data_IF_382707630903
#
_entry.id   IF_382707630903
#
_cell.length_a   1.000
_cell.length_b   1.000
_cell.length_c   1.000
_cell.angle_alpha   90.00
_cell.angle_beta   90.00
_cell.angle_gamma   90.00
#
_symmetry.space_group_name_H-M   'P 1'
#
loop_
_entity.id
_entity.type
_entity.pdbx_description
1 polymer ?
#
# COMPACT_ATOMS: atom_id res chain seq x y z
N UNK A 1 83.45 18.68 13.69
CA UNK A 1 82.56 17.58 12.95
C UNK A 1 81.04 18.22 13.64
N UNK A 2 80.53 18.97 13.01
CA UNK A 2 78.67 19.24 13.74
C UNK A 2 77.95 18.19 12.84
N UNK A 3 76.67 17.27 13.59
CA UNK A 3 76.22 16.66 12.60
C UNK A 3 74.53 17.14 12.42
N UNK A 4 74.22 16.89 11.47
CA UNK A 4 73.08 17.60 11.08
C UNK A 4 72.26 16.47 10.79
N UNK A 5 71.65 16.80 12.28
CA UNK A 5 70.01 15.51 12.08
C UNK A 5 68.69 15.95 11.48
N UNK A 6 68.62 15.39 10.27
CA UNK A 6 67.73 16.17 9.28
C UNK A 6 65.97 15.50 10.12
N UNK A 7 65.32 15.72 10.67
CA UNK A 7 64.19 15.62 11.08
C UNK A 7 63.19 15.01 9.85
N UNK A 8 63.09 13.77 9.62
CA UNK A 8 62.12 13.22 8.33
C UNK A 8 60.81 13.19 9.24
N UNK A 9 59.69 14.33 9.35
CA UNK A 9 58.54 14.41 9.76
C UNK A 9 57.69 13.65 8.17
N UNK A 10 57.24 11.95 8.27
CA UNK A 10 56.19 12.02 7.88
C UNK A 10 55.18 12.25 8.29
N UNK A 11 54.12 12.56 6.95
CA UNK A 11 52.83 13.24 6.99
C UNK A 11 52.24 12.37 6.11
N UNK A 12 50.74 11.24 7.45
CA UNK A 12 50.06 10.63 7.24
C UNK A 12 49.36 10.82 6.41
N UNK A 13 48.97 11.15 5.02
CA UNK A 13 47.81 11.43 4.67
C UNK A 13 46.93 10.37 5.00
N UNK A 14 45.84 10.26 5.92
CA UNK A 14 44.83 9.36 6.27
C UNK A 14 44.07 9.47 4.70
N UNK A 15 44.04 8.98 4.17
CA UNK A 15 43.00 9.20 2.57
C UNK A 15 41.26 7.78 3.45
N UNK A 16 40.51 8.69 3.59
CA UNK A 16 38.94 8.64 3.84
C UNK A 16 38.83 7.85 2.98
N UNK A 17 38.70 6.49 2.33
CA UNK A 17 38.38 5.84 1.44
C UNK A 17 36.73 6.00 1.52
N UNK A 18 36.07 6.90 1.37
CA UNK A 18 34.21 6.90 1.12
C UNK A 18 33.96 5.57 0.66
N UNK A 19 33.50 4.32 1.38
CA UNK A 19 32.69 3.68 1.04
C UNK A 19 31.75 4.07 0.03
N UNK A 20 31.82 2.69 -1.10
CA UNK A 20 30.39 3.03 -2.06
C UNK A 20 29.14 2.91 -1.37
N UNK A 21 28.43 3.56 -1.03
CA UNK A 21 26.91 3.58 -0.66
C UNK A 21 26.45 2.15 -1.02
N UNK A 22 25.52 1.37 0.09
CA UNK A 22 24.98 0.11 -0.61
C UNK A 22 23.74 0.35 -1.32
N UNK A 23 23.30 -0.74 -1.85
CA UNK A 23 21.89 -0.37 -2.72
C UNK A 23 20.78 -1.11 -1.95
N UNK A 24 19.77 -0.57 -1.99
CA UNK A 24 18.52 -0.92 -1.54
C UNK A 24 17.82 -0.88 -3.17
N UNK A 25 17.48 -2.04 -3.96
CA UNK A 25 16.05 -1.75 -4.89
C UNK A 25 15.00 -2.37 -4.21
N UNK A 26 13.90 -1.26 -4.30
CA UNK A 26 12.79 -1.90 -3.89
C UNK A 26 11.58 -1.29 -4.69
N UNK A 27 10.70 -2.06 -5.04
CA UNK A 27 9.37 -2.18 -5.71
C UNK A 27 8.37 -1.84 -4.64
N UNK A 28 7.41 -0.46 -5.34
CA UNK A 28 6.49 0.24 -5.02
C UNK A 28 5.22 0.51 -6.01
N UNK A 29 3.87 0.65 -5.09
CA UNK A 29 2.93 0.90 -6.48
C UNK A 29 2.99 3.00 -6.42
N UNK A 30 3.12 3.83 -7.01
CA UNK A 30 3.44 4.98 -7.23
C UNK A 30 3.00 6.23 -6.21
N UNK A 31 1.68 5.56 -5.61
CA UNK A 31 1.58 6.40 -4.39
C UNK A 31 0.38 5.74 -3.41
N UNK A 32 0.61 6.15 -2.52
CA UNK A 32 1.09 6.61 -1.37
C UNK A 32 2.72 6.36 -1.66
N UNK A 33 3.14 5.01 -1.94
CA UNK A 33 4.00 3.76 -1.46
C UNK A 33 5.56 4.71 -2.05
N UNK A 34 5.90 4.69 -3.52
CA UNK A 34 6.75 5.07 -4.23
C UNK A 34 7.07 6.81 -3.35
N UNK A 35 5.81 7.87 -3.22
CA UNK A 35 5.79 9.14 -2.87
C UNK A 35 6.58 9.14 -1.49
N UNK A 36 6.58 8.14 -0.82
CA UNK A 36 6.73 8.22 0.50
C UNK A 36 8.12 7.34 0.91
N UNK A 37 8.73 6.90 0.07
CA UNK A 37 10.10 6.10 -0.20
C UNK A 37 11.04 7.27 -0.98
N UNK A 38 10.33 8.36 -1.91
CA UNK A 38 10.77 9.49 -2.38
C UNK A 38 11.47 10.67 -1.54
N UNK A 39 10.89 10.29 -0.26
CA UNK A 39 11.36 11.42 0.96
C UNK A 39 12.19 10.84 1.85
N UNK A 40 12.02 9.32 1.81
CA UNK A 40 12.91 8.46 2.45
C UNK A 40 14.65 8.44 2.22
N UNK A 41 14.44 8.63 0.62
CA UNK A 41 16.03 8.43 -0.08
C UNK A 41 16.67 9.40 0.05
N UNK A 42 16.53 10.83 0.40
CA UNK A 42 17.48 11.68 0.82
C UNK A 42 17.93 11.41 2.27
N UNK A 43 17.39 11.09 2.91
CA UNK A 43 17.53 10.42 4.50
C UNK A 43 18.47 9.38 4.32
N UNK A 44 17.97 8.42 3.63
CA UNK A 44 18.99 7.13 3.33
C UNK A 44 20.51 7.39 2.60
N UNK A 45 20.38 7.79 1.95
CA UNK A 45 21.83 8.97 1.02
C UNK A 45 22.87 9.52 2.14
N UNK A 46 22.42 10.14 2.91
CA UNK A 46 22.88 10.66 4.00
C UNK A 46 23.36 9.29 4.88
N UNK A 47 23.03 8.23 4.97
CA UNK A 47 23.40 7.29 5.60
C UNK A 47 24.34 6.20 4.79
N UNK A 48 24.71 6.70 3.95
CA UNK A 48 26.12 5.79 3.00
C UNK A 48 24.67 4.60 2.14
N UNK A 49 22.95 5.03 1.82
CA UNK A 49 22.43 3.82 1.23
C UNK A 49 21.30 4.90 -0.25
N UNK A 50 21.93 4.08 -0.92
CA UNK A 50 21.05 4.50 -2.49
C UNK A 50 19.89 3.85 -2.67
N UNK A 51 18.26 4.57 -2.18
CA UNK A 51 17.61 3.77 -2.25
C UNK A 51 17.34 3.62 -3.76
N UNK A 52 17.48 2.64 -4.36
CA UNK A 52 16.43 2.56 -6.18
C UNK A 52 14.98 2.21 -6.01
N UNK A 53 14.27 2.98 -6.65
CA UNK A 53 12.71 2.92 -6.42
C UNK A 53 12.22 2.04 -7.50
N UNK A 54 11.13 0.98 -7.87
CA UNK A 54 10.70 0.85 -8.91
C UNK A 54 9.47 0.78 -8.96
N UNK A 55 8.53 1.59 -9.80
CA UNK A 55 6.95 0.99 -9.53
C UNK A 55 6.57 0.96 -10.63
N UNK A 56 5.72 0.02 -9.54
CA UNK A 56 4.77 -0.70 -10.44
C UNK A 56 3.15 -0.15 -10.53
N UNK A 57 2.33 -0.84 -11.21
CA UNK A 57 1.16 -0.58 -11.69
C UNK A 57 0.28 -1.80 -11.38
N UNK A 58 0.65 -2.87 -10.70
CA UNK A 58 -0.08 -4.10 -10.34
C UNK A 58 0.38 -4.62 -8.95
N UNK A 59 -0.74 -5.40 -8.27
CA UNK A 59 -0.07 -6.04 -6.65
C UNK A 59 0.54 -7.34 -7.46
N UNK A 60 0.93 -8.16 -8.46
CA UNK A 60 1.33 -9.35 -8.49
C UNK A 60 3.04 -9.23 -8.42
N UNK A 61 3.75 -8.62 -9.40
CA UNK A 61 5.05 -8.76 -10.01
C UNK A 61 6.05 -8.15 -8.90
N UNK A 62 5.31 -7.37 -7.81
CA UNK A 62 6.51 -7.17 -6.81
C UNK A 62 7.30 -8.39 -5.98
N UNK A 63 6.44 -8.92 -5.42
CA UNK A 63 6.72 -10.09 -4.37
C UNK A 63 7.16 -11.16 -5.53
N UNK A 64 7.25 -11.22 -6.54
CA UNK A 64 7.71 -12.29 -7.22
C UNK A 64 8.96 -11.98 -7.13
N UNK A 65 9.28 -10.87 -7.39
CA UNK A 65 10.43 -10.14 -7.88
C UNK A 65 11.78 -10.03 -6.48
N UNK A 66 10.74 -9.75 -5.43
CA UNK A 66 11.77 -10.12 -4.73
C UNK A 66 11.97 -11.35 -3.90
N UNK A 67 11.06 -12.60 -4.28
CA UNK A 67 11.27 -13.58 -4.36
C UNK A 67 12.33 -14.36 -5.06
N UNK A 68 12.62 -14.05 -5.95
CA UNK A 68 13.02 -13.87 -7.02
C UNK A 68 14.81 -13.25 -7.45
N UNK A 69 14.94 -12.39 -5.86
CA UNK A 69 15.99 -11.47 -5.76
C UNK A 69 16.60 -10.57 -6.37
N UNK A 70 15.52 -10.19 -7.44
CA UNK A 70 15.40 -9.03 -8.12
C UNK A 70 15.20 -8.15 -8.15
N UNK A 71 14.35 -8.06 -6.65
CA UNK A 71 14.32 -6.32 -5.81
C UNK A 71 15.17 -7.29 -4.41
N UNK A 72 15.35 -6.00 -3.41
CA UNK A 72 14.94 -6.33 -2.24
C UNK A 72 14.17 -6.32 -1.33
N UNK A 73 13.25 -5.44 -1.72
CA UNK A 73 12.20 -5.46 -0.82
C UNK A 73 11.21 -4.64 -2.28
N UNK A 74 9.89 -4.74 -1.53
CA UNK A 74 8.85 -3.96 -1.62
C UNK A 74 7.77 -3.40 -0.54
N UNK A 75 7.26 -2.23 -1.37
CA UNK A 75 6.54 -1.47 -0.66
C UNK A 75 4.79 -1.35 -1.32
N UNK A 76 3.68 -2.25 -1.20
CA UNK A 76 2.58 -1.61 -1.82
C UNK A 76 1.41 -2.87 -1.51
N UNK A 77 1.60 -3.56 -0.11
CA UNK A 77 0.90 -3.98 0.27
C UNK A 77 0.65 -4.29 2.01
N UNK A 78 -0.41 -4.94 2.03
CA UNK A 78 -1.06 -4.97 3.67
C UNK A 78 -0.39 -6.61 4.24
N UNK A 79 -0.79 -6.76 5.27
CA UNK A 79 -0.36 -8.04 6.03
C UNK A 79 -1.46 -9.18 5.56
N UNK A 80 -2.11 -9.18 5.56
CA UNK A 80 -3.11 -10.32 5.21
C UNK A 80 -3.07 -10.81 3.70
N UNK A 81 -2.57 -9.51 2.47
CA UNK A 81 -2.06 -10.24 1.07
C UNK A 81 -0.84 -10.39 1.37
N UNK A 82 0.27 -10.09 2.35
CA UNK A 82 1.59 -11.15 1.98
C UNK A 82 1.08 -12.60 3.02
N UNK A 83 0.54 -12.86 3.63
CA UNK A 83 0.03 -14.07 4.19
C UNK A 83 -0.57 -14.82 3.21
N UNK A 84 -1.34 -14.36 2.81
CA UNK A 84 -2.08 -15.23 1.40
C UNK A 84 -1.63 -15.23 0.38
N UNK A 85 -0.71 -14.49 -0.31
CA UNK A 85 0.29 -14.50 -1.29
C UNK A 85 1.77 -15.86 -1.03
N UNK A 86 1.93 -15.78 -0.35
CA UNK A 86 2.97 -16.84 0.73
C UNK A 86 1.90 -18.20 0.47
N UNK A 87 1.16 -18.24 1.26
CA UNK A 87 0.43 -19.47 1.17
C UNK A 87 0.07 -20.08 -0.25
N UNK A 88 -0.86 -19.26 -1.25
CA UNK A 88 -0.96 -19.98 -2.25
C UNK A 88 0.81 -19.93 -3.47
N UNK A 89 1.55 -19.40 -3.20
CA UNK A 89 2.35 -19.28 -4.00
C UNK A 89 3.53 -20.18 -3.31
N UNK A 90 3.42 -20.38 -2.60
CA UNK A 90 4.55 -21.14 -1.68
C UNK A 90 5.55 -20.70 -1.46
N UNK A 91 5.99 -19.04 -1.48
CA UNK A 91 7.06 -18.35 -1.09
C UNK A 91 7.07 -18.30 0.57
N UNK A 92 7.93 -18.15 1.02
CA UNK A 92 8.83 -17.25 2.59
C UNK A 92 9.17 -15.56 2.42
N UNK A 93 8.53 -14.78 1.94
CA UNK A 93 8.70 -13.71 2.34
C UNK A 93 8.34 -12.81 3.89
N UNK A 94 8.66 -11.92 4.03
CA UNK A 94 8.29 -11.62 5.65
C UNK A 94 8.33 -10.14 5.56
N UNK A 95 7.61 -9.52 6.80
CA UNK A 95 7.43 -8.45 6.92
C UNK A 95 9.04 -7.86 7.36
N UNK A 96 9.36 -6.48 6.93
CA UNK A 96 10.18 -5.88 7.50
C UNK A 96 9.74 -4.90 8.64
N UNK A 97 8.89 -4.30 8.18
CA UNK A 97 7.89 -3.40 8.69
C UNK A 97 6.92 -2.80 8.71
N UNK A 98 6.15 -2.32 9.61
CA UNK A 98 4.67 -1.64 9.24
C UNK A 98 4.63 -0.46 8.72
N UNK A 99 4.23 0.34 8.43
CA UNK A 99 4.13 2.21 8.16
C UNK A 99 3.10 2.56 7.72
N UNK A 100 2.21 2.48 7.28
CA UNK A 100 0.88 3.08 7.31
C UNK A 100 -0.23 2.42 7.22
N UNK A 101 -1.77 3.02 7.23
CA UNK A 101 -3.22 2.34 6.96
C UNK A 101 -3.68 3.00 5.77
N UNK A 102 -4.51 2.43 5.08
CA UNK A 102 -4.83 3.29 3.89
C UNK A 102 -6.49 2.72 3.74
N UNK A 103 -7.30 3.34 4.16
CA UNK A 103 -8.56 2.83 4.44
C UNK A 103 -9.71 2.90 3.19
N UNK A 104 -9.89 1.53 2.94
CA UNK A 104 -10.36 1.24 1.32
C UNK A 104 -12.09 2.16 1.73
N UNK A 105 -12.58 2.22 0.32
CA UNK A 105 -13.57 3.01 0.34
C UNK A 105 -14.39 2.53 -0.93
N UNK A 106 -16.30 3.29 -0.63
CA UNK A 106 -16.74 2.88 -1.67
C UNK A 106 -17.19 3.84 -2.13
N UNK A 107 -16.95 4.00 -3.62
CA UNK A 107 -17.04 5.51 -4.73
C UNK A 107 -18.34 4.89 -5.56
N UNK A 108 -19.22 6.50 -6.00
CA UNK A 108 -20.08 6.42 -6.61
C UNK A 108 -19.61 6.77 -8.05
N UNK A 109 -20.28 6.35 -9.14
CA UNK A 109 -20.53 6.63 -10.85
C UNK A 109 -20.51 8.15 -10.51
N UNK A 110 -20.44 8.52 -12.05
CA UNK A 110 -21.36 10.34 -12.18
C UNK A 110 -22.83 9.84 -13.11
N UNK A 111 -23.06 8.49 -12.50
CA UNK A 111 -24.39 7.84 -13.38
C UNK A 111 -25.91 8.64 -12.22
N UNK A 112 -26.50 9.27 -12.93
CA UNK A 112 -27.25 10.12 -12.69
C UNK A 112 -28.97 9.30 -11.38
N UNK A 113 -28.84 8.12 -11.66
CA UNK A 113 -29.17 6.91 -11.27
C UNK A 113 -28.81 7.32 -9.44
N UNK A 114 -27.82 7.35 -9.19
CA UNK A 114 -27.28 7.75 -7.90
C UNK A 114 -27.29 8.76 -7.27
N UNK A 115 -27.61 9.82 -8.25
CA UNK A 115 -27.37 11.33 -7.19
C UNK A 115 -28.14 11.30 -6.07
N UNK A 116 -29.21 10.96 -5.48
CA UNK A 116 -29.78 11.06 -4.31
C UNK A 116 -29.45 10.22 -3.75
N UNK A 117 -29.18 8.89 -4.15
CA UNK A 117 -28.36 8.03 -2.55
C UNK A 117 -26.82 8.54 -2.56
N UNK A 118 -26.16 8.67 -3.77
CA UNK A 118 -24.72 9.47 -3.19
C UNK A 118 -24.62 10.96 -2.17
N UNK A 119 -25.75 11.64 -2.26
CA UNK A 119 -26.24 12.91 -1.38
C UNK A 119 -26.41 12.42 0.18
N UNK A 120 -27.16 11.32 0.11
CA UNK A 120 -28.19 10.91 1.21
C UNK A 120 -27.38 10.00 1.97
N UNK A 121 -26.42 9.06 1.67
CA UNK A 121 -26.03 7.90 1.76
C UNK A 121 -27.10 6.41 2.68
N UNK A 122 -28.72 7.48 1.94
CA UNK A 122 -29.72 6.79 2.42
C UNK A 122 -29.88 5.24 1.69
N UNK A 123 -29.68 4.04 1.98
CA UNK A 123 -30.23 2.89 1.53
C UNK A 123 -31.20 2.52 0.74
N UNK A 124 -32.07 3.38 1.57
CA UNK A 124 -33.87 2.82 0.98
C UNK A 124 -33.90 4.15 -0.47
N UNK A 125 -33.22 4.84 -0.73
CA UNK A 125 -32.97 5.65 -2.10
C UNK A 125 -31.52 4.67 -3.15
N UNK A 126 -30.86 3.92 -2.42
CA UNK A 126 -30.25 2.68 -3.33
C UNK A 126 -31.31 2.41 -4.35
N UNK A 127 -31.04 2.72 -5.98
CA UNK A 127 -31.42 2.10 -6.77
C UNK A 127 -31.19 0.47 -6.83
N UNK A 128 -32.18 -0.77 -7.45
CA UNK A 128 -31.92 -2.09 -7.29
C UNK A 128 -31.45 -2.41 -8.87
N UNK A 129 -30.62 -3.49 -8.80
CA UNK A 129 -29.87 -4.19 -10.05
C UNK A 129 -28.74 -3.55 -9.75
N UNK A 130 -27.94 -3.01 -9.37
CA UNK A 130 -26.60 -1.80 -9.24
C UNK A 130 -25.27 -2.97 -9.89
N UNK A 131 -25.01 -2.40 -10.58
CA UNK A 131 -23.06 -2.92 -10.68
C UNK A 131 -22.61 -2.72 -9.63
N UNK A 132 -21.99 -3.32 -8.88
CA UNK A 132 -20.43 -3.06 -7.93
C UNK A 132 -19.16 -3.66 -8.12
N UNK A 133 -17.68 -3.07 -8.64
CA UNK A 133 -16.63 -3.87 -8.91
C UNK A 133 -16.54 -3.68 -7.49
N UNK A 134 -15.67 -4.57 -7.00
CA UNK A 134 -14.77 -4.95 -6.26
C UNK A 134 -13.35 -5.85 -6.59
N UNK A 135 -12.54 -5.28 -6.18
CA UNK A 135 -11.13 -6.39 -6.55
C UNK A 135 -11.40 -8.08 -6.72
N UNK A 136 -10.29 -8.42 -7.30
CA UNK A 136 -10.33 -9.63 -7.93
C UNK A 136 -9.81 -10.59 -7.21
N UNK A 137 -8.72 -9.95 -6.11
CA UNK A 137 -7.71 -10.72 -5.17
C UNK A 137 -8.49 -11.01 -4.06
N UNK A 138 -8.49 -12.56 -2.99
CA UNK A 138 -8.60 -13.39 -2.01
C UNK A 138 -8.88 -12.24 -1.16
N UNK A 139 -8.08 -11.16 -0.86
CA UNK A 139 -8.30 -10.53 0.72
C UNK A 139 -8.83 -8.87 0.53
N UNK A 140 -8.72 -8.87 -0.94
CA UNK A 140 -9.13 -7.29 -1.28
C UNK A 140 -10.79 -7.58 -1.44
N UNK A 141 -10.92 -9.16 -1.86
CA UNK A 141 -12.30 -9.21 -2.50
C UNK A 141 -13.49 -9.06 -0.67
N UNK A 142 -12.70 -10.04 -0.17
CA UNK A 142 -12.98 -10.41 1.14
C UNK A 142 -13.31 -8.93 1.95
N UNK A 143 -12.00 -8.37 1.38
CA UNK A 143 -12.33 -7.16 2.13
C UNK A 143 -13.53 -5.85 2.01
N UNK A 144 -13.49 -5.93 0.89
CA UNK A 144 -14.46 -5.24 0.34
C UNK A 144 -16.19 -5.75 0.63
N UNK A 145 -15.88 -7.20 0.57
CA UNK A 145 -17.39 -7.81 1.21
C UNK A 145 -18.10 -7.30 2.15
N UNK A 146 -17.18 -6.96 3.30
CA UNK A 146 -17.11 -6.66 4.75
C UNK A 146 -17.44 -5.41 4.96
N UNK A 147 -16.64 -4.43 3.82
CA UNK A 147 -17.20 -3.11 4.15
C UNK A 147 -18.49 -2.59 3.64
N UNK A 148 -18.81 -3.85 2.75
CA UNK A 148 -20.41 -3.86 1.86
C UNK A 148 -21.48 -4.27 2.88
N UNK A 149 -21.12 -4.94 3.64
CA UNK A 149 -21.73 -5.41 4.90
C UNK A 149 -21.82 -4.72 5.85
N UNK A 150 -20.69 -4.39 6.39
CA UNK A 150 -20.76 -3.07 7.31
C UNK A 150 -21.62 -1.72 7.15
N UNK A 151 -21.93 -1.53 5.56
CA UNK A 151 -22.79 -0.52 5.17
C UNK A 151 -24.58 -1.19 4.61
N UNK A 152 -24.68 -2.23 4.93
CA UNK A 152 -25.42 -2.68 4.87
C UNK A 152 -26.25 -3.23 3.48
N UNK A 153 -25.25 -3.23 2.79
CA UNK A 153 -25.77 -3.29 1.04
C UNK A 153 -25.66 -4.90 0.68
N UNK A 154 -25.39 -6.12 1.62
CA UNK A 154 -25.39 -7.32 1.42
C UNK A 154 -25.23 -7.80 3.07
N UNK A 155 -25.69 -9.16 2.91
CA UNK A 155 -24.58 -10.25 4.17
C UNK A 155 -24.08 -11.41 3.79
N UNK A 156 -23.12 -11.61 4.55
CA UNK A 156 -22.18 -12.49 4.38
C UNK A 156 -22.48 -13.61 5.13
N UNK A 157 -22.32 -15.16 5.53
CA UNK A 157 -22.48 -15.76 5.60
C UNK A 157 -21.43 -15.76 7.06
N UNK A 158 -21.68 -16.60 8.32
CA UNK A 158 -20.77 -16.12 9.23
C UNK A 158 -19.93 -16.53 9.08
N UNK A 159 -18.65 -16.52 10.08
CA UNK A 159 -16.73 -17.40 10.07
C UNK A 159 -16.87 -17.25 9.23
N UNK A 160 -16.96 -16.65 7.79
CA UNK A 160 -15.83 -16.45 6.28
C UNK A 160 -14.55 -15.49 6.68
N UNK A 161 -13.58 -15.73 7.28
CA UNK A 161 -12.20 -15.16 7.01
C UNK A 161 -12.11 -14.23 5.62
N UNK A 162 -12.31 -14.48 4.48
CA UNK A 162 -11.91 -14.11 3.43
C UNK A 162 -13.06 -15.05 2.19
N UNK A 163 -14.40 -13.54 2.44
CA UNK A 163 -15.24 -14.05 2.02
C UNK A 163 -15.86 -13.58 0.42
N UNK A 164 -16.30 -14.61 -0.48
CA UNK A 164 -16.30 -14.27 -1.81
C UNK A 164 -18.09 -14.39 -1.88
N UNK A 165 -17.81 -13.53 -3.49
CA UNK A 165 -19.65 -13.45 -3.56
C UNK A 165 -20.49 -14.36 -3.66
N UNK A 166 -19.83 -16.02 -3.20
CA UNK A 166 -20.28 -17.04 -3.08
C UNK A 166 -20.73 -17.46 -1.54
N UNK A 167 -20.52 -16.20 -0.71
CA UNK A 167 -20.55 -16.22 0.67
C UNK A 167 -21.80 -15.65 0.65
N UNK A 168 -22.21 -14.31 0.28
CA UNK A 168 -23.52 -13.59 0.09
C UNK A 168 -24.42 -14.55 0.37
N UNK A 169 -25.24 -14.00 1.34
CA UNK A 169 -26.42 -15.01 2.14
C UNK A 169 -27.46 -13.99 1.76
N UNK A 170 -27.50 -12.67 1.82
CA UNK A 170 -28.47 -12.39 1.56
C UNK A 170 -28.17 -10.74 0.56
N UNK A 171 -28.90 -10.48 -0.67
CA UNK A 171 -28.40 -9.27 -1.14
C UNK A 171 -30.18 -8.86 -1.38
N UNK A 172 -30.40 -7.71 -0.64
CA UNK A 172 -31.18 -7.30 -1.08
C UNK A 172 -31.94 -6.33 -1.87
N UNK A 173 -31.02 -5.72 -2.94
CA UNK A 173 -30.85 -4.39 -4.19
C UNK A 173 -30.70 -5.51 -5.40
N UNK A 174 -30.87 -6.81 -5.22
CA UNK A 174 -29.96 -7.57 -6.20
C UNK A 174 -28.64 -7.04 -7.23
N UNK A 175 -27.72 -6.80 -6.41
CA UNK A 175 -26.65 -6.19 -6.20
C UNK A 175 -25.83 -6.92 -7.50
N UNK A 176 -25.55 -6.71 -8.58
CA UNK A 176 -24.54 -7.36 -9.50
C UNK A 176 -22.71 -6.90 -9.35
N UNK A 177 -22.19 -8.11 -8.33
CA UNK A 177 -20.79 -7.71 -7.69
C UNK A 177 -19.94 -8.41 -9.19
N UNK A 178 -19.16 -7.18 -9.57
CA UNK A 178 -18.26 -7.37 -10.75
C UNK A 178 -16.68 -7.52 -9.84
N UNK A 179 -15.83 -8.96 -10.19
CA UNK A 179 -14.56 -8.60 -9.72
C UNK A 179 -13.59 -8.31 -11.20
N UNK A 180 -12.80 -7.43 -10.31
CA UNK A 180 -12.06 -6.92 -11.59
C UNK A 180 -10.45 -6.46 -10.95
N UNK A 181 -9.12 -6.09 -11.33
CA UNK A 181 -8.44 -6.51 -10.95
C UNK A 181 -8.02 -4.71 -10.71
N UNK A 182 -7.67 -4.82 -9.17
CA UNK A 182 -8.38 -3.22 -8.25
C UNK A 182 -7.67 -2.07 -9.26
N UNK A 183 -6.33 -1.98 -9.83
CA UNK A 183 -5.87 -1.13 -10.52
C UNK A 183 -7.08 -0.75 -11.64
N UNK A 184 -8.14 -1.51 -12.11
CA UNK A 184 -8.90 -1.32 -13.12
C UNK A 184 -10.11 -0.70 -12.85
N UNK A 185 -10.80 -0.78 -11.19
CA UNK A 185 -12.10 -0.33 -10.61
C UNK A 185 -11.92 1.34 -11.15
N UNK A 186 -10.95 2.14 -10.83
CA UNK A 186 -11.19 3.65 -10.90
C UNK A 186 -11.89 3.60 -12.54
N UNK A 187 -10.76 3.53 -13.55
CA UNK A 187 -11.37 3.71 -14.66
C UNK A 187 -12.64 2.67 -15.09
N UNK A 188 -12.93 2.07 -14.83
CA UNK A 188 -13.93 1.11 -15.02
C UNK A 188 -15.46 1.82 -14.62
N UNK A 189 -15.03 2.63 -12.90
CA UNK A 189 -15.92 3.57 -12.20
C UNK A 189 -15.99 4.90 -13.31
N UNK A 190 -15.16 5.28 -13.33
CA UNK A 190 -15.33 6.42 -14.18
C UNK A 190 -16.15 6.65 -15.49
N UNK A 191 -15.63 5.17 -16.50
CA UNK A 191 -16.65 5.41 -17.35
C UNK A 191 -17.95 4.43 -17.42
N UNK A 192 -18.49 5.07 -16.15
CA UNK A 192 -19.88 4.10 -16.05
C UNK A 192 -19.77 2.88 -16.33
N UNK A 193 -18.79 1.67 -16.51
CA UNK A 193 -19.00 0.77 -16.40
C UNK A 193 -19.36 -0.12 -15.27
N UNK A 194 -19.65 0.44 -14.02
CA UNK A 194 -19.82 0.21 -12.65
C UNK A 194 -20.82 1.50 -12.06
N UNK A 195 -21.64 1.02 -11.75
CA UNK A 195 -22.47 1.99 -10.92
C UNK A 195 -21.80 2.45 -9.34
N UNK A 196 -20.93 1.54 -8.65
CA UNK A 196 -20.46 2.00 -7.44
C UNK A 196 -19.38 0.87 -7.39
N UNK A 197 -17.83 1.39 -6.94
CA UNK A 197 -16.74 0.73 -6.72
C UNK A 197 -16.36 0.77 -5.80
N UNK A 198 -15.85 -0.38 -5.05
CA UNK A 198 -14.86 -0.78 -4.03
C UNK A 198 -13.78 -0.36 -4.27
N UNK A 199 -12.83 0.17 -3.80
CA UNK A 199 -11.68 0.52 -3.98
C UNK A 199 -10.65 0.94 -3.25
N UNK A 200 -9.10 0.45 -3.30
CA UNK A 200 -7.83 0.70 -2.54
C UNK A 200 -7.84 1.96 -2.48
N UNK A 201 -7.04 2.42 -1.20
CA UNK A 201 -6.50 3.93 -1.42
C UNK A 201 -5.85 4.58 -2.45
N UNK A 202 -4.72 3.75 -2.13
CA UNK A 202 -4.02 3.62 -3.74
C UNK A 202 -4.12 4.30 -5.08
N UNK A 203 -5.04 3.62 -5.22
CA UNK A 203 -5.77 3.11 -6.80
C UNK A 203 -6.67 4.49 -6.73
N UNK A 204 -7.48 4.63 -5.51
CA UNK A 204 -8.16 5.77 -5.29
C UNK A 204 -7.45 7.03 -5.99
N UNK A 205 -6.40 7.75 -5.19
CA UNK A 205 -5.48 8.08 -5.08
C UNK A 205 -5.13 8.45 -6.72
N UNK A 206 -4.26 7.60 -6.86
CA UNK A 206 -3.59 7.33 -8.11
C UNK A 206 -4.43 8.27 -9.18
N UNK A 207 -5.90 7.64 -9.28
CA UNK A 207 -7.16 7.93 -9.85
C UNK A 207 -7.52 9.71 -9.93
N UNK A 208 -6.86 10.50 -8.89
CA UNK A 208 -7.13 11.43 -8.46
C UNK A 208 -8.48 11.62 -7.62
N UNK A 209 -8.99 10.37 -7.06
CA UNK A 209 -10.38 10.36 -5.73
C UNK A 209 -9.09 10.40 -4.70
N UNK A 210 -10.64 11.43 -3.82
CA UNK A 210 -9.63 11.91 -2.53
C UNK A 210 -10.33 11.02 -1.76
N UNK A 211 -10.29 9.77 -0.91
CA UNK A 211 -10.69 8.94 -0.42
C UNK A 211 -12.06 9.55 0.95
N UNK A 212 -11.55 10.66 1.53
CA UNK A 212 -12.28 11.52 2.63
C UNK A 212 -13.42 11.99 1.53
N UNK A 213 -13.26 12.85 0.74
CA UNK A 213 -14.35 13.89 0.08
C UNK A 213 -14.97 12.76 -0.99
N UNK A 214 -14.62 11.75 -1.33
CA UNK A 214 -15.70 11.00 -2.53
C UNK A 214 -15.84 9.85 -2.63
N UNK A 215 -15.51 8.96 -1.42
CA UNK A 215 -15.81 8.00 -1.10
C UNK A 215 -17.36 8.42 -0.04
N UNK A 216 -18.34 7.66 -0.64
CA UNK A 216 -19.70 7.23 0.56
C UNK A 216 -19.34 6.82 1.44
N UNK A 217 -18.91 5.88 1.41
CA UNK A 217 -18.55 5.40 2.74
C UNK A 217 -16.84 4.93 3.05
N UNK A 218 -16.21 4.95 4.26
CA UNK A 218 -14.72 3.95 3.94
C UNK A 218 -14.53 3.53 5.22
N UNK A 219 -13.54 3.05 5.30
CA UNK A 219 -13.39 2.07 6.63
C UNK A 219 -12.72 3.01 7.74
N UNK A 220 -12.86 2.62 8.37
CA UNK A 220 -12.15 2.90 10.31
C UNK A 220 -10.63 3.21 9.95
N UNK A 221 -10.40 3.76 10.91
CA UNK A 221 -8.49 4.12 10.86
C UNK A 221 -7.96 3.12 11.56
N UNK A 222 -9.06 2.30 12.40
CA UNK A 222 -8.54 1.12 13.20
C UNK A 222 -8.58 -0.14 12.23
N UNK A 223 -7.57 -0.70 12.01
CA UNK A 223 -7.73 -1.70 10.45
C UNK A 223 -6.46 -2.86 10.81
N UNK A 224 -6.82 -4.00 10.69
CA UNK A 224 -5.91 -4.82 9.74
C UNK A 224 -4.73 -4.96 9.01
N UNK A 225 -5.08 -3.73 8.16
CA UNK A 225 -4.38 -3.93 6.52
C UNK A 225 -3.68 -2.42 6.76
N UNK A 226 -2.72 -2.86 7.38
CA UNK A 226 -1.17 -2.53 7.84
C UNK A 226 -0.02 -2.58 6.61
N UNK A 227 -0.26 -0.99 5.86
CA UNK A 227 0.75 -1.35 4.94
C UNK A 227 2.32 -2.05 5.09
N UNK A 228 3.01 -2.85 4.84
CA UNK A 228 4.29 -3.30 4.95
C UNK A 228 5.28 -3.30 4.23
N UNK A 229 6.23 -2.92 4.03
CA UNK A 229 7.93 -3.44 3.70
C UNK A 229 7.73 -4.39 3.81
N UNK A 230 7.81 -5.41 2.47
CA UNK A 230 8.10 -7.13 2.49
C UNK A 230 9.79 -7.13 1.53
N UNK A 231 10.50 -8.20 2.55
CA UNK A 231 11.61 -8.87 2.36
C UNK A 231 11.98 -9.80 1.61
N UNK A 232 12.54 -10.94 1.61
CA UNK A 232 13.03 -12.17 1.44
C UNK A 232 13.23 -12.50 3.03
N UNK A 233 13.16 -13.92 3.35
CA UNK A 233 13.59 -13.68 4.65
C UNK A 233 15.17 -14.00 4.97
N UNK A 234 15.66 -13.84 6.12
CA UNK A 234 16.77 -14.04 6.58
C UNK A 234 17.85 -12.20 5.79
N UNK A 235 16.80 -11.53 5.27
CA UNK A 235 17.18 -9.93 4.96
C UNK A 235 17.36 -8.98 5.98
N UNK A 236 16.47 -8.80 7.36
CA UNK A 236 15.95 -8.54 8.49
C UNK A 236 17.41 -8.13 9.43
N UNK A 237 18.67 -8.74 9.16
CA UNK A 237 19.13 -8.52 10.12
C UNK A 237 20.43 -8.20 9.24
N UNK A 238 20.49 -7.81 8.03
CA UNK A 238 21.23 -6.86 7.21
C UNK A 238 20.64 -5.06 7.72
N UNK A 239 21.93 -4.29 8.14
CA UNK A 239 22.46 -3.29 8.60
C UNK A 239 21.63 -2.12 7.81
N UNK A 240 21.42 -2.14 6.25
CA UNK A 240 21.02 -1.41 5.31
C UNK A 240 19.14 -1.74 5.33
N UNK A 241 18.74 -2.58 5.82
CA UNK A 241 17.37 -3.11 5.79
C UNK A 241 16.75 -2.27 7.24
N UNK A 242 17.73 -2.54 8.37
CA UNK A 242 17.33 -2.37 9.69
C UNK A 242 17.30 -0.21 9.37
N UNK A 243 18.03 0.19 8.48
CA UNK A 243 18.30 1.77 8.53
C UNK A 243 16.80 1.91 7.48
N UNK A 244 16.84 1.01 7.10
CA UNK A 244 15.30 1.47 5.66
C UNK A 244 14.33 1.33 6.71
N UNK A 245 13.95 0.64 7.75
CA UNK A 245 13.05 0.57 8.69
C UNK A 245 12.70 1.86 9.42
N UNK A 246 14.18 2.10 10.44
CA UNK A 246 14.27 3.38 11.11
C UNK A 246 13.90 4.54 10.12
N UNK A 247 14.31 4.59 8.90
CA UNK A 247 13.73 6.14 8.76
C UNK A 247 12.47 6.14 8.00
N UNK A 248 11.57 5.00 7.78
CA UNK A 248 10.61 4.78 6.80
C UNK A 248 9.71 5.58 8.38
N UNK A 249 9.90 5.36 9.92
CA UNK A 249 9.56 5.71 11.34
C UNK A 249 9.78 6.83 11.56
N UNK A 250 10.75 7.75 10.97
CA UNK A 250 11.06 9.05 11.43
C UNK A 250 9.87 10.00 11.42
N UNK A 251 10.57 10.76 12.51
CA UNK A 251 9.36 11.89 12.47
C UNK A 251 9.03 12.84 11.24
N UNK A 252 10.28 12.81 9.88
CA UNK A 252 9.99 13.50 8.66
C UNK A 252 9.21 13.03 7.91
N UNK A 253 9.24 11.35 7.75
CA UNK A 253 8.36 10.66 6.92
C UNK A 253 6.42 10.67 7.81
N UNK A 254 6.49 10.39 8.82
CA UNK A 254 5.61 10.94 10.06
C UNK A 254 4.66 12.09 9.50
N UNK A 255 5.56 13.06 8.96
CA UNK A 255 4.55 14.46 9.40
C UNK A 255 4.71 14.46 7.86
N UNK A 256 5.33 13.86 6.65
CA UNK A 256 5.62 13.49 5.43
C UNK A 256 3.98 13.25 5.13
N UNK A 257 3.40 11.78 5.48
CA UNK A 257 2.28 11.40 5.29
C UNK A 257 0.93 12.25 6.15
N UNK A 258 1.60 12.30 7.09
CA UNK A 258 -0.03 13.67 7.76
C UNK A 258 -0.07 14.76 6.97
N UNK A 259 0.87 15.45 6.93
CA UNK A 259 0.71 16.68 5.67
C UNK A 259 -0.11 16.68 4.51
N UNK A 260 0.27 15.71 3.99
CA UNK A 260 0.26 15.19 2.41
C UNK A 260 -0.82 14.56 2.05
N UNK A 261 -1.78 13.07 2.59
CA UNK A 261 -2.69 12.68 2.54
C UNK A 261 -3.82 12.79 3.38
N UNK A 262 -3.19 13.76 4.81
CA UNK A 262 -4.42 14.91 5.95
C UNK A 262 -5.51 13.23 6.17
N UNK A 263 -5.19 12.36 6.64
CA UNK A 263 -5.89 11.28 7.20
C UNK A 263 -6.77 10.11 5.99
N UNK A 264 -6.41 10.04 4.40
CA UNK A 264 -6.10 9.43 3.30
C UNK A 264 -5.58 8.55 3.66
N UNK A 265 -4.48 8.57 4.31
CA UNK A 265 -3.31 7.43 4.74
C UNK A 265 -3.09 7.82 5.71
N UNK A 266 -2.72 7.25 7.06
CA UNK A 266 -2.37 6.94 8.28
C UNK A 266 -1.39 6.41 8.95
N UNK A 267 -0.31 7.42 9.13
CA UNK A 267 0.76 6.93 9.75
C UNK A 267 0.68 5.78 10.60
N UNK A 268 1.40 4.49 11.16
CA UNK A 268 1.23 3.86 12.13
C UNK A 268 2.28 4.33 13.44
N UNK A 269 1.75 4.00 14.30
CA UNK A 269 3.46 4.33 15.20
C UNK A 269 4.17 2.95 15.67
N UNK A 270 5.20 3.64 16.00
CA UNK A 270 5.95 2.42 16.52
C UNK A 270 5.35 1.87 17.99
#
# INVERSE_FOLDING_TARGET
VKFKLSLLITVLLAIKIAAADEIITIGATSVPHAEILKQAKPILKKQGIDLQIKEFSDYVQPNFLVNQKQLDANFYQHRPYLEQFNQERGTHLVELTGVHIEPMGIYAGTNSKLKDFAKSHDLHKLPNALSIGVPDDTTNEGRALLLLQKNGFIKIKAGVKYPTKKDISVNPYNINLKELDPAMLPRALMANQLDLAVINSNFALQAKLNPLKDAIFIEGANSPYVNIVVIKDGMQTQSKMKKLAEVLHSAAITQYITNTYKGAVIPISK
#
